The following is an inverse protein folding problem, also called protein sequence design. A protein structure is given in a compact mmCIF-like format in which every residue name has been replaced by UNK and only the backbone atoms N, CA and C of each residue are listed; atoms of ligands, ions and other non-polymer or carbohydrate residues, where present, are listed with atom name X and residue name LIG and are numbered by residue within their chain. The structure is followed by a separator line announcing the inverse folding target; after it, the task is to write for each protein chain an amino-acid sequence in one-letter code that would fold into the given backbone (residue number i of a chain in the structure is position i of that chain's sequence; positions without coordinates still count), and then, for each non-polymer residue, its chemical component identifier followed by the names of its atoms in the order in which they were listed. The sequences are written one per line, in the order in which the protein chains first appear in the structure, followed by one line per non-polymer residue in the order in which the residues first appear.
data_IF_893960742558
#
_entry.id   IF_893960742558
#
_cell.length_a   1.000
_cell.length_b   1.000
_cell.length_c   1.000
_cell.angle_alpha   90.00
_cell.angle_beta   90.00
_cell.angle_gamma   90.00
#
_symmetry.space_group_name_H-M   'P 1'
#
loop_
_entity.id
_entity.type
_entity.pdbx_description
1 polymer ?
#
# COMPACT_ATOMS: atom_id res chain seq x y z
N UNK A 1 14.93 7.84 -6.87
CA UNK A 1 14.65 7.24 -8.18
C UNK A 1 13.42 7.08 -8.02
N UNK A 2 12.61 6.95 -9.57
CA UNK A 2 11.66 6.74 -10.03
C UNK A 2 11.23 5.57 -10.27
N UNK A 3 10.51 4.32 -9.84
CA UNK A 3 10.22 3.19 -10.24
C UNK A 3 8.81 2.93 -10.71
N UNK A 4 8.23 2.21 -11.72
CA UNK A 4 6.99 2.01 -12.41
C UNK A 4 7.09 0.27 -12.00
N UNK A 5 5.90 -0.32 -10.79
CA UNK A 5 6.33 -1.63 -10.58
C UNK A 5 5.09 -2.25 -11.31
N UNK A 6 5.13 -3.37 -11.72
CA UNK A 6 3.99 -4.44 -12.53
C UNK A 6 3.36 -5.41 -11.22
N UNK A 7 2.29 -5.12 -10.98
CA UNK A 7 2.08 -5.77 -9.88
C UNK A 7 1.63 -5.45 -9.21
N UNK A 8 0.97 -6.52 -7.52
CA UNK A 8 0.60 -5.62 -6.51
C UNK A 8 1.77 -6.02 -5.54
N UNK A 9 2.43 -7.15 -5.55
CA UNK A 9 3.44 -7.25 -4.72
C UNK A 9 4.83 -6.77 -4.21
N UNK A 10 5.52 -6.54 -3.06
CA UNK A 10 6.93 -6.10 -3.20
C UNK A 10 7.93 -6.87 -4.01
N UNK A 11 8.50 -6.28 -4.42
CA UNK A 11 9.91 -6.48 -5.41
C UNK A 11 11.25 -6.35 -4.85
N UNK A 12 11.74 -7.31 -5.18
CA UNK A 12 13.33 -7.30 -4.56
C UNK A 12 14.40 -6.64 -5.60
N UNK A 13 15.05 -5.16 -5.65
CA UNK A 13 15.42 -5.13 -6.86
C UNK A 13 17.70 -5.01 -5.90
N UNK A 14 18.18 -5.66 -7.02
CA UNK A 14 19.38 -5.45 -7.17
C UNK A 14 20.37 -4.50 -7.70
N UNK A 15 21.44 -3.64 -7.31
CA UNK A 15 22.27 -2.83 -7.51
C UNK A 15 24.03 -3.58 -6.82
N UNK A 16 24.53 -4.42 -8.09
CA UNK A 16 25.70 -4.35 -7.85
C UNK A 16 27.34 -3.68 -9.16
N UNK A 17 27.98 -3.19 -8.57
CA UNK A 17 28.78 -2.26 -9.36
C UNK A 17 30.07 -2.30 -8.79
N UNK A 18 31.03 -2.16 -9.50
CA UNK A 18 32.81 -2.39 -8.95
C UNK A 18 33.67 -1.65 -9.75
N UNK A 19 34.24 -1.31 -8.98
CA UNK A 19 35.60 -0.19 -9.65
C UNK A 19 34.96 1.23 -9.52
N UNK A 20 35.65 2.13 -9.97
CA UNK A 20 35.41 3.70 -9.98
C UNK A 20 35.22 3.76 -10.90
N UNK A 21 33.76 4.78 -10.39
CA UNK A 21 32.76 5.56 -11.36
C UNK A 21 31.44 5.80 -10.73
N UNK A 22 30.83 6.58 -11.37
CA UNK A 22 28.93 6.31 -10.98
C UNK A 22 28.24 5.58 -11.33
N UNK A 23 27.57 5.39 -10.22
CA UNK A 23 26.49 4.30 -9.81
C UNK A 23 24.92 5.47 -10.19
N UNK A 24 23.78 4.69 -11.40
CA UNK A 24 23.01 5.54 -11.63
C UNK A 24 21.84 4.58 -11.35
N UNK A 25 20.50 4.96 -11.50
CA UNK A 25 19.78 4.92 -11.61
C UNK A 25 19.32 3.15 -12.49
N UNK A 26 19.72 3.64 -13.75
CA UNK A 26 20.26 2.27 -15.05
C UNK A 26 20.87 1.05 -14.15
N UNK A 27 21.72 1.18 -13.25
CA UNK A 27 22.40 0.38 -12.74
C UNK A 27 21.56 -0.91 -11.95
N UNK A 28 20.53 -0.59 -11.21
CA UNK A 28 19.32 -1.05 -11.23
C UNK A 28 18.58 -2.68 -11.41
N UNK A 29 19.00 -3.70 -11.31
CA UNK A 29 18.21 -4.71 -12.00
C UNK A 29 16.82 -5.52 -11.58
N UNK A 30 16.11 -5.13 -11.84
CA UNK A 30 14.35 -4.20 -11.52
C UNK A 30 13.97 -6.23 -11.99
N UNK A 31 14.75 -7.24 -12.65
CA UNK A 31 14.54 -8.93 -12.71
C UNK A 31 12.85 -8.40 -13.98
N UNK A 32 12.42 -7.64 -14.38
CA UNK A 32 11.45 -7.75 -15.28
C UNK A 32 10.10 -7.33 -14.71
N UNK A 33 10.06 -7.54 -13.48
CA UNK A 33 9.05 -6.70 -12.70
C UNK A 33 8.93 -5.50 -12.52
N UNK A 34 9.55 -4.50 -12.67
CA UNK A 34 9.82 -3.29 -12.82
C UNK A 34 9.83 -2.15 -14.00
N UNK A 35 10.06 -1.00 -14.02
CA UNK A 35 10.72 -0.35 -15.42
C UNK A 35 11.06 1.21 -14.21
N UNK A 36 12.20 1.31 -14.55
CA UNK A 36 13.40 2.74 -13.90
C UNK A 36 12.67 3.85 -14.76
N UNK A 37 12.09 5.11 -14.89
CA UNK A 37 11.62 6.13 -15.54
C UNK A 37 13.01 6.69 -15.51
N UNK A 38 13.60 6.98 -14.78
CA UNK A 38 14.76 7.68 -14.61
C UNK A 38 16.23 7.78 -14.50
N UNK A 39 16.32 6.60 -15.86
CA UNK A 39 17.98 5.62 -15.83
C UNK A 39 19.31 6.28 -15.27
N UNK A 40 19.08 7.90 -15.81
CA UNK A 40 20.43 9.02 -15.33
C UNK A 40 20.39 9.43 -14.27
N UNK A 41 19.55 9.18 -13.41
CA UNK A 41 19.68 9.90 -11.93
C UNK A 41 20.64 8.91 -10.67
N UNK A 42 21.44 9.65 -10.51
CA UNK A 42 22.85 9.64 -10.18
C UNK A 42 22.13 9.23 -8.64
N UNK A 43 23.10 7.95 -8.01
CA UNK A 43 23.06 7.43 -6.79
C UNK A 43 23.87 7.68 -6.02
N UNK A 44 25.07 6.66 -6.57
CA UNK A 44 26.32 7.22 -5.42
C UNK A 44 27.80 7.43 -6.80
N UNK A 45 28.62 7.64 -5.86
CA UNK A 45 30.45 7.78 -6.89
C UNK A 45 31.02 6.98 -6.13
N UNK A 46 31.53 6.15 -6.62
CA UNK A 46 32.88 4.96 -6.01
C UNK A 46 34.31 5.42 -6.66
N UNK A 47 34.98 6.31 -5.91
CA UNK A 47 36.38 6.74 -6.37
C UNK A 47 37.22 5.85 -6.29
N UNK A 48 37.35 4.30 -5.81
CA UNK A 48 38.18 3.60 -5.63
C UNK A 48 38.01 2.33 -6.74
N UNK A 49 39.27 2.22 -7.51
CA UNK A 49 38.97 1.22 -8.43
C UNK A 49 38.61 -0.41 -7.39
N UNK A 50 38.98 -0.33 -6.46
CA UNK A 50 38.91 -1.46 -5.77
C UNK A 50 37.60 -1.81 -4.92
N UNK A 51 36.63 -0.10 -5.04
CA UNK A 51 34.77 -0.90 -4.48
C UNK A 51 34.39 -1.21 -4.99
N UNK A 52 33.35 -1.95 -4.18
CA UNK A 52 32.18 -2.97 -4.48
C UNK A 52 31.05 -2.37 -3.51
N UNK A 53 30.16 -1.95 -4.85
CA UNK A 53 28.78 -1.54 -4.14
C UNK A 53 27.62 -2.37 -4.22
N UNK A 54 27.11 -3.15 -3.31
CA UNK A 54 26.17 -4.16 -3.06
C UNK A 54 25.29 -4.21 -2.71
N UNK A 55 23.65 -3.40 -3.10
CA UNK A 55 22.26 -3.25 -2.18
C UNK A 55 21.42 -4.36 -2.73
N UNK A 56 20.84 -4.03 -1.97
CA UNK A 56 19.31 -4.84 -2.31
C UNK A 56 18.20 -3.49 -1.51
N UNK A 57 17.22 -3.42 -2.72
CA UNK A 57 16.33 -2.45 -2.38
C UNK A 57 15.15 -3.40 -2.07
N UNK A 58 13.59 -3.24 -1.55
CA UNK A 58 12.49 -3.26 -1.78
C UNK A 58 11.45 -2.35 -2.33
N UNK A 59 11.07 -2.67 -3.28
CA UNK A 59 10.17 -1.55 -3.22
C UNK A 59 8.79 -2.31 -3.21
N UNK A 60 7.97 -1.82 -2.69
CA UNK A 60 6.21 -1.98 -2.74
C UNK A 60 5.65 -0.66 -3.47
N UNK A 61 4.03 -1.23 -3.51
CA UNK A 61 2.99 -0.19 -3.90
C UNK A 61 2.92 0.61 -2.49
N UNK A 62 2.08 1.67 -2.60
CA UNK A 62 1.62 2.40 -1.87
C UNK A 62 0.61 3.88 -2.13
N UNK A 63 0.33 4.61 -1.07
CA UNK A 63 -0.39 5.66 -1.37
C UNK A 63 0.28 6.22 -0.49
N UNK A 64 0.08 7.64 -1.28
CA UNK A 64 0.84 9.16 -0.71
C UNK A 64 2.09 8.94 -0.07
N UNK A 65 2.34 9.79 1.27
CA UNK A 65 3.75 9.43 1.35
C UNK A 65 4.15 8.65 3.32
N UNK A 66 5.13 8.18 2.42
CA UNK A 66 5.13 7.40 4.13
C UNK A 66 6.29 7.84 4.65
N UNK A 67 6.80 8.34 5.62
CA UNK A 67 8.03 9.02 6.15
C UNK A 67 8.83 7.18 6.73
N UNK A 68 10.28 6.68 6.54
CA UNK A 68 11.00 6.11 7.16
C UNK A 68 10.89 5.99 8.69
N UNK A 69 10.08 6.85 9.64
CA UNK A 69 9.70 6.36 10.46
C UNK A 69 9.03 5.46 10.94
N UNK A 70 7.78 6.14 10.20
CA UNK A 70 6.34 4.92 10.18
C UNK A 70 6.94 3.31 10.01
N UNK A 71 8.11 3.32 9.08
CA UNK A 71 8.20 1.95 8.64
C UNK A 71 8.96 1.23 9.67
N UNK A 72 8.54 0.65 10.59
CA UNK A 72 9.26 -0.32 11.23
C UNK A 72 9.61 -1.64 10.80
N UNK A 73 11.46 -1.21 10.34
CA UNK A 73 11.91 -2.64 10.03
C UNK A 73 12.99 -3.74 11.52
N UNK A 74 11.76 -5.01 11.27
CA UNK A 74 12.65 -5.49 12.31
C UNK A 74 13.83 -6.22 12.29
N UNK A 75 14.21 -5.65 11.18
CA UNK A 75 15.21 -7.21 10.11
C UNK A 75 16.84 -6.00 10.69
N UNK A 76 17.67 -6.55 11.12
CA UNK A 76 19.35 -6.08 11.57
C UNK A 76 19.75 -6.05 10.33
N UNK A 77 19.92 -4.57 9.91
CA UNK A 77 20.73 -4.21 8.04
C UNK A 77 19.57 -3.78 7.10
N UNK A 78 18.70 -3.17 7.43
CA UNK A 78 17.73 -3.05 7.00
C UNK A 78 17.54 -1.91 7.13
N UNK A 79 17.57 -0.87 6.27
CA UNK A 79 17.64 1.06 6.35
C UNK A 79 16.28 1.54 5.93
N UNK A 80 15.03 1.88 6.22
CA UNK A 80 14.10 2.74 6.01
C UNK A 80 14.50 3.59 5.33
N UNK A 81 13.70 3.71 4.35
CA UNK A 81 13.70 4.99 3.33
C UNK A 81 12.25 5.51 3.43
N UNK A 82 12.45 7.18 3.09
CA UNK A 82 10.97 7.59 3.01
C UNK A 82 10.76 7.26 1.77
N UNK A 83 9.41 7.15 1.32
CA UNK A 83 8.99 6.62 0.09
C UNK A 83 7.87 7.67 -0.05
N UNK A 84 7.38 8.03 -1.64
CA UNK A 84 7.19 8.74 -2.24
C UNK A 84 6.10 8.31 -3.07
N UNK A 85 4.27 8.02 -2.86
CA UNK A 85 4.26 6.83 -3.92
C UNK A 85 3.29 7.63 -4.81
N UNK A 86 3.04 8.99 -4.54
CA UNK A 86 2.25 9.75 -5.65
C UNK A 86 2.80 10.22 -6.87
N UNK A 87 2.22 9.62 -8.01
CA UNK A 87 2.60 10.18 -9.54
C UNK A 87 2.85 11.21 -9.67
N UNK A 88 1.69 11.96 -9.23
CA UNK A 88 1.71 13.85 -9.65
C UNK A 88 2.27 14.52 -8.71
N UNK A 89 3.14 15.46 -9.64
CA UNK A 89 3.87 16.40 -9.01
C UNK A 89 3.08 18.10 -9.31
N UNK A 90 2.05 18.15 -9.90
CA UNK A 90 1.44 19.22 -9.60
C UNK A 90 0.24 18.99 -10.43
N UNK A 91 -0.73 20.32 -10.00
CA UNK A 91 -2.14 20.17 -10.69
C UNK A 91 -2.57 21.55 -11.00
N UNK A 92 -2.92 22.10 -12.08
CA UNK A 92 -3.45 23.28 -12.16
C UNK A 92 -4.67 22.84 -12.69
N UNK A 93 -5.80 24.35 -12.89
CA UNK A 93 -6.62 24.05 -13.21
C UNK A 93 -7.46 25.63 -13.55
N UNK A 94 -7.85 26.16 -15.00
CA UNK A 94 -8.77 27.16 -15.18
C UNK A 94 -10.05 27.03 -16.07
N UNK A 95 -10.73 27.58 -15.21
CA UNK A 95 -12.01 27.60 -15.99
C UNK A 95 -12.38 29.19 -16.75
N UNK A 96 -13.20 28.97 -17.79
CA UNK A 96 -13.13 29.62 -18.36
C UNK A 96 -14.67 30.06 -19.12
N UNK A 97 -15.32 30.72 -19.27
CA UNK A 97 -16.66 31.19 -20.02
C UNK A 97 -15.94 30.53 -22.01
N UNK A 98 -17.14 29.65 -22.08
CA UNK A 98 -17.38 29.74 -23.83
C UNK A 98 -18.49 29.34 -24.36
N UNK A 99 -18.75 29.57 -25.46
CA UNK A 99 -19.87 29.43 -26.49
C UNK A 99 -20.01 28.33 -27.46
N UNK A 100 -21.29 27.38 -27.09
CA UNK A 100 -21.24 26.63 -27.75
C UNK A 100 -23.02 26.96 -28.48
N UNK A 101 -22.54 26.74 -29.80
CA UNK A 101 -23.53 27.45 -30.45
C UNK A 101 -24.07 28.47 -30.43
N UNK A 102 -24.82 28.59 -30.07
CA UNK A 102 -26.07 29.79 -29.63
C UNK A 102 -26.14 30.11 -28.45
N UNK A 103 -25.43 29.37 -27.46
CA UNK A 103 -25.49 29.18 -25.62
C UNK A 103 -23.92 29.73 -25.14
N UNK A 104 -24.12 30.73 -24.51
CA UNK A 104 -23.00 31.62 -23.80
C UNK A 104 -22.82 30.93 -22.36
N UNK A 105 -23.51 30.01 -21.77
CA UNK A 105 -23.64 29.34 -20.60
C UNK A 105 -22.93 28.48 -19.98
N UNK A 106 -21.76 28.24 -21.12
CA UNK A 106 -20.96 27.09 -20.20
C UNK A 106 -19.67 27.51 -20.59
N UNK A 107 -19.43 26.80 -19.58
CA UNK A 107 -17.94 26.72 -19.00
C UNK A 107 -16.34 25.71 -19.63
N UNK A 108 -15.67 25.97 -19.90
CA UNK A 108 -14.63 25.38 -20.45
C UNK A 108 -13.62 25.03 -19.13
N UNK A 109 -13.25 23.62 -18.72
CA UNK A 109 -12.37 23.39 -17.68
C UNK A 109 -11.06 23.23 -18.67
N UNK A 110 -9.91 23.34 -18.17
CA UNK A 110 -8.81 23.63 -18.80
C UNK A 110 -7.75 22.89 -17.47
N UNK A 111 -6.85 21.45 -17.66
CA UNK A 111 -6.49 21.21 -16.79
C UNK A 111 -4.64 20.85 -17.06
N UNK A 112 -4.05 21.37 -16.27
CA UNK A 112 -2.29 21.38 -16.72
C UNK A 112 -2.34 20.53 -15.44
N UNK A 113 -1.54 19.04 -16.01
CA UNK A 113 -1.29 17.71 -15.16
C UNK A 113 0.20 17.82 -14.81
N UNK A 114 1.34 17.52 -13.91
CA UNK A 114 2.51 17.14 -14.18
C UNK A 114 2.73 16.00 -13.20
N UNK A 115 3.28 14.61 -14.26
CA UNK A 115 3.54 13.75 -13.71
C UNK A 115 5.50 13.29 -13.59
N UNK A 116 5.28 12.81 -12.60
CA UNK A 116 6.73 12.18 -12.71
C UNK A 116 7.45 10.97 -13.36
N UNK A 117 5.97 10.66 -14.52
CA UNK A 117 6.36 9.78 -16.02
C UNK A 117 5.83 8.07 -15.63
N UNK A 118 6.13 7.81 -14.55
CA UNK A 118 5.60 6.72 -14.21
C UNK A 118 4.22 6.28 -14.89
N UNK A 119 3.10 7.35 -14.90
CA UNK A 119 1.96 7.33 -15.15
C UNK A 119 1.61 8.53 -15.95
N UNK A 120 0.66 8.08 -17.16
CA UNK A 120 0.13 9.13 -18.07
C UNK A 120 -0.71 10.51 -17.61
N UNK A 121 -0.61 11.92 -17.78
CA UNK A 121 -1.53 12.73 -17.22
C UNK A 121 -2.69 12.48 -17.72
N UNK A 122 -2.90 11.32 -18.80
CA UNK A 122 -4.85 11.17 -19.09
C UNK A 122 -4.95 9.86 -18.25
N UNK A 123 -4.09 8.90 -17.98
CA UNK A 123 -4.57 7.91 -16.95
C UNK A 123 -4.75 8.28 -15.69
N UNK A 124 -4.01 9.45 -14.94
CA UNK A 124 -4.16 9.86 -13.49
C UNK A 124 -5.82 10.81 -13.88
N UNK A 125 -5.90 11.72 -15.09
CA UNK A 125 -7.61 12.12 -14.78
C UNK A 125 -8.63 10.76 -15.08
N UNK A 126 -8.41 9.52 -15.87
CA UNK A 126 -9.38 8.91 -15.70
C UNK A 126 -9.83 7.99 -14.54
N UNK A 127 -8.45 7.59 -13.58
CA UNK A 127 -8.59 7.06 -12.67
C UNK A 127 -9.21 8.08 -11.69
N UNK A 128 -8.64 9.36 -11.21
CA UNK A 128 -9.51 10.17 -10.39
C UNK A 128 -10.68 10.43 -10.45
N UNK A 129 -11.14 10.61 -11.89
CA UNK A 129 -12.74 10.63 -12.28
C UNK A 129 -13.13 9.43 -11.91
N UNK A 130 -12.97 7.88 -12.39
CA UNK A 130 -13.24 6.80 -11.80
C UNK A 130 -13.86 6.61 -10.10
N UNK A 131 -12.61 7.20 -9.32
CA UNK A 131 -12.73 6.72 -7.96
C UNK A 131 -14.14 8.15 -7.50
N UNK A 132 -13.54 9.50 -8.33
CA UNK A 132 -14.84 10.28 -7.96
C UNK A 132 -16.43 10.14 -8.20
N UNK A 133 -16.63 9.10 -9.36
CA UNK A 133 -18.28 8.44 -9.60
C UNK A 133 -18.56 7.41 -8.87
N UNK A 134 -17.38 6.44 -8.31
CA UNK A 134 -17.33 5.58 -7.51
C UNK A 134 -17.75 5.87 -6.14
N UNK A 135 -17.26 6.92 -5.45
CA UNK A 135 -18.01 7.82 -4.32
C UNK A 135 -19.45 8.14 -4.04
N UNK A 136 -19.28 8.93 -5.72
CA UNK A 136 -20.82 9.61 -5.91
C UNK A 136 -21.93 8.41 -6.02
N UNK A 137 -21.44 7.18 -6.57
CA UNK A 137 -22.37 6.15 -6.50
C UNK A 137 -22.84 5.85 -5.66
N UNK A 138 -22.35 5.80 -4.16
CA UNK A 138 -22.75 5.27 -2.93
C UNK A 138 -23.54 5.94 -2.38
N UNK A 139 -24.28 7.41 -2.79
CA UNK A 139 -25.08 8.06 -2.41
C UNK A 139 -26.47 7.54 -2.38
N UNK A 140 -26.40 7.37 -4.13
CA UNK A 140 -27.36 6.96 -4.61
C UNK A 140 -27.88 5.19 -4.78
N UNK A 141 -26.75 4.63 -4.79
CA UNK A 141 -26.58 3.19 -4.68
C UNK A 141 -25.30 2.51 -3.30
N UNK A 142 -25.96 3.36 -2.49
CA UNK A 142 -25.39 2.30 -0.77
C UNK A 142 -24.96 0.91 -1.15
N UNK A 143 -23.88 0.43 -1.19
CA UNK A 143 -23.09 -0.79 -1.02
C UNK A 143 -23.88 -1.06 0.17
N UNK A 144 -24.93 -2.00 0.09
CA UNK A 144 -25.40 -2.72 1.50
C UNK A 144 -23.96 -3.31 2.13
N UNK A 145 -23.69 -2.85 3.30
CA UNK A 145 -22.50 -3.40 3.66
C UNK A 145 -22.91 -5.06 3.84
N UNK A 146 -21.90 -5.72 2.65
CA UNK A 146 -21.77 -6.86 2.79
C UNK A 146 -21.23 -7.16 4.19
N UNK A 147 -22.71 -7.52 5.06
CA UNK A 147 -21.71 -7.66 6.50
C UNK A 147 -20.86 -8.53 6.17
N UNK A 148 -19.17 -7.90 6.49
CA UNK A 148 -18.51 -9.14 6.63
C UNK A 148 -18.51 -9.86 8.11
N UNK A 149 -19.02 -10.92 7.64
CA UNK A 149 -18.87 -12.32 8.08
C UNK A 149 -16.92 -11.94 9.05
N UNK A 150 -17.45 -10.97 10.37
CA UNK A 150 -16.09 -10.84 11.35
C UNK A 150 -15.69 -12.29 11.10
N UNK A 151 -14.39 -12.65 10.68
CA UNK A 151 -13.92 -13.82 10.62
C UNK A 151 -14.50 -14.95 11.44
N UNK A 152 -15.45 -15.83 11.32
CA UNK A 152 -16.18 -16.11 12.43
C UNK A 152 -15.20 -16.95 13.16
N UNK A 153 -14.61 -16.00 14.47
CA UNK A 153 -13.57 -16.48 15.26
C UNK A 153 -14.54 -18.83 15.79
N UNK A 154 -15.09 -18.68 15.14
CA UNK A 154 -15.74 -19.94 15.62
C UNK A 154 -14.56 -21.13 14.54
N UNK A 155 -13.56 -20.70 13.39
CA UNK A 155 -13.32 -21.28 12.53
C UNK A 155 -11.95 -22.01 13.12
N UNK A 156 -11.36 -21.25 14.29
CA UNK A 156 -9.95 -21.61 14.92
C UNK A 156 -10.19 -22.66 16.37
N UNK A 157 -11.29 -22.41 16.84
CA UNK A 157 -11.84 -23.42 18.12
C UNK A 157 -11.85 -24.26 17.54
N UNK A 158 -11.12 -25.64 17.37
CA UNK A 158 -11.13 -26.67 16.99
C UNK A 158 -12.00 -27.45 17.85
N UNK A 159 -12.69 -28.52 17.98
CA UNK A 159 -13.90 -29.34 18.42
C UNK A 159 -13.57 -29.53 19.92
N UNK A 160 -12.44 -29.67 19.96
CA UNK A 160 -11.80 -30.46 21.23
C UNK A 160 -11.30 -29.05 22.17
N UNK A 161 -11.20 -27.49 21.86
CA UNK A 161 -11.12 -26.62 22.37
C UNK A 161 -12.59 -26.53 22.93
N UNK A 162 -13.90 -26.86 22.75
CA UNK A 162 -15.02 -26.23 22.80
C UNK A 162 -15.80 -27.71 23.87
N UNK A 163 -14.86 -28.50 24.08
CA UNK A 163 -14.65 -30.25 24.70
C UNK A 163 -14.33 -29.56 26.21
N UNK A 164 -13.00 -28.88 25.90
CA UNK A 164 -12.09 -28.70 26.97
C UNK A 164 -13.30 -28.00 28.48
N UNK A 165 -13.09 -28.36 29.83
CA UNK A 165 -13.80 -28.47 31.06
C UNK A 165 -12.91 -26.87 31.35
N UNK A 166 -14.00 -26.81 31.96
CA UNK A 166 -13.59 -25.37 32.56
C UNK A 166 -12.96 -25.31 34.27
N UNK A 167 -12.56 -26.48 34.52
CA UNK A 167 -11.83 -26.64 35.10
C UNK A 167 -10.10 -26.59 34.79
N UNK A 168 -9.58 -26.78 33.14
CA UNK A 168 -8.50 -26.45 33.07
C UNK A 168 -7.99 -25.22 32.64
N UNK A 169 -9.03 -24.55 32.78
CA UNK A 169 -8.76 -23.28 32.23
C UNK A 169 -8.06 -22.13 33.65
N UNK A 170 -7.80 -22.87 34.78
CA UNK A 170 -7.36 -22.21 35.78
C UNK A 170 -7.81 -20.89 36.18
N UNK A 171 -9.43 -20.66 36.59
CA UNK A 171 -9.92 -19.71 36.84
C UNK A 171 -9.84 -19.29 38.23
N UNK A 172 -10.03 -18.73 39.06
CA UNK A 172 -10.42 -18.67 40.65
C UNK A 172 -11.77 -19.37 40.82
N UNK A 173 -11.35 -20.24 42.15
CA UNK A 173 -12.84 -21.13 42.16
C UNK A 173 -13.78 -20.28 42.41
N UNK A 174 -13.99 -19.07 42.60
CA UNK A 174 -15.36 -18.25 42.95
C UNK A 174 -15.75 -18.62 41.48
N UNK A 175 -15.59 -18.21 40.67
CA UNK A 175 -15.75 -17.94 38.90
C UNK A 175 -16.66 -19.40 38.33
N UNK A 176 -15.29 -20.09 38.80
CA UNK A 176 -15.73 -21.97 38.47
C UNK A 176 -16.88 -22.30 39.17
N UNK A 177 -16.65 -22.34 40.12
CA UNK A 177 -18.27 -22.58 41.55
C UNK A 177 -19.57 -22.07 40.78
N UNK A 178 -19.43 -20.68 40.38
CA UNK A 178 -20.54 -19.68 39.46
C UNK A 178 -21.00 -20.27 38.28
N UNK A 179 -20.11 -20.61 37.72
CA UNK A 179 -20.66 -21.08 36.49
C UNK A 179 -20.49 -22.83 36.11
N UNK A 180 -20.42 -23.74 37.38
CA UNK A 180 -20.95 -25.02 37.81
C UNK A 180 -22.41 -24.94 38.26
N UNK A 181 -22.92 -23.51 39.14
CA UNK A 181 -24.18 -23.50 39.23
C UNK A 181 -25.49 -23.31 38.47
N UNK A 182 -24.82 -22.77 37.38
CA UNK A 182 -25.66 -22.55 36.17
C UNK A 182 -25.56 -23.66 34.70
N UNK A 183 -24.45 -25.06 35.73
CA UNK A 183 -24.73 -25.79 34.79
C UNK A 183 -23.94 -25.76 33.45
N UNK A 184 -22.94 -24.72 33.42
CA UNK A 184 -21.80 -24.39 32.34
C UNK A 184 -20.53 -25.41 33.03
N UNK A 185 -20.21 -26.59 32.09
CA UNK A 185 -19.16 -27.60 32.08
C UNK A 185 -17.80 -27.35 32.02
N UNK A 186 -18.27 -26.99 30.37
CA UNK A 186 -17.10 -26.87 28.76
C UNK A 186 -17.23 -25.16 27.91
N UNK A 187 -16.24 -25.47 27.76
CA UNK A 187 -16.14 -24.05 26.49
C UNK A 187 -17.05 -23.75 25.97
N UNK A 188 -17.73 -24.60 25.41
CA UNK A 188 -18.66 -24.54 24.42
C UNK A 188 -20.33 -24.01 24.47
N UNK A 189 -20.47 -24.22 25.86
CA UNK A 189 -21.32 -23.57 26.43
C UNK A 189 -21.55 -22.28 26.93
N UNK A 190 -20.48 -22.08 26.95
CA UNK A 190 -19.95 -20.28 27.62
C UNK A 190 -19.88 -19.53 26.35
N UNK A 191 -19.95 -19.65 24.71
CA UNK A 191 -20.06 -19.48 23.62
C UNK A 191 -21.61 -19.44 23.26
#
# INVERSE_FOLDING_TARGET
VRLKIYGDKPIKLKISKSGAGEVKASDIDCLGLGEIVNPAAHIATLTDSKAKFNIELTAEIGNGYVPAEEKKSAEIGVIPVDAIFTPILSVNYKVEQTRVGRRTDFEKLELEITTDGTVTPIDAVNKSAVILADHFKQIFEPVEDEVIDAPQASSFMTDDLLKTSIEELDLPVRITNALKAIEIDTIGKLT
#
